data_IF_453490798690
#
_entry.id   IF_453490798690
#
_cell.length_a   1.000
_cell.length_b   1.000
_cell.length_c   1.000
_cell.angle_alpha   90.00
_cell.angle_beta   90.00
_cell.angle_gamma   90.00
#
_symmetry.space_group_name_H-M   'P 1'
#
loop_
_entity.id
_entity.type
_entity.pdbx_description
1 polymer ?
#
# COMPACT_ATOMS: atom_id res chain seq x y z
N UNK A 1 -47.74 -36.48 8.62
CA UNK A 1 -46.44 -36.05 8.35
C UNK A 1 -45.69 -35.58 7.17
N UNK A 2 -45.66 -35.74 5.72
CA UNK A 2 -45.02 -34.71 4.82
C UNK A 2 -45.22 -33.60 4.28
N UNK A 3 -45.48 -32.39 5.30
CA UNK A 3 -45.49 -31.56 5.02
C UNK A 3 -44.01 -30.43 6.62
N UNK A 4 -44.10 -31.38 6.83
CA UNK A 4 -42.86 -31.16 8.21
C UNK A 4 -41.65 -31.04 7.47
N UNK A 5 -41.74 -32.27 6.45
CA UNK A 5 -40.15 -32.36 5.86
C UNK A 5 -39.99 -31.46 4.39
N UNK A 6 -40.90 -30.55 4.21
CA UNK A 6 -40.83 -30.00 3.09
C UNK A 6 -40.48 -28.54 3.45
N UNK A 7 -40.68 -28.40 5.19
CA UNK A 7 -40.47 -26.93 6.05
C UNK A 7 -38.56 -26.97 6.52
N UNK A 8 -38.56 -28.11 6.57
CA UNK A 8 -37.32 -28.33 7.55
C UNK A 8 -36.22 -28.50 6.08
N UNK A 9 -36.69 -28.65 4.70
CA UNK A 9 -35.90 -28.65 3.93
C UNK A 9 -35.30 -27.72 3.02
N UNK A 10 -36.67 -26.43 3.23
CA UNK A 10 -36.45 -25.28 2.69
C UNK A 10 -35.11 -24.47 3.30
N UNK A 11 -35.79 -24.25 5.70
CA UNK A 11 -34.68 -24.12 5.90
C UNK A 11 -33.17 -24.46 5.96
N UNK A 12 -33.06 -26.04 5.78
CA UNK A 12 -31.66 -26.15 5.29
C UNK A 12 -30.97 -25.81 4.62
N UNK A 13 -32.27 -25.23 3.10
CA UNK A 13 -31.33 -24.43 1.88
C UNK A 13 -30.77 -23.16 2.19
N UNK A 14 -31.92 -22.67 2.80
CA UNK A 14 -31.71 -21.10 3.01
C UNK A 14 -30.54 -21.00 4.26
N UNK A 15 -29.97 -22.07 5.32
CA UNK A 15 -29.23 -22.34 5.96
C UNK A 15 -27.41 -22.34 5.15
N UNK A 16 -27.54 -22.76 4.23
CA UNK A 16 -26.91 -23.02 3.47
C UNK A 16 -26.22 -22.21 2.07
N UNK A 17 -27.24 -21.23 1.86
CA UNK A 17 -26.93 -20.47 0.91
C UNK A 17 -26.38 -18.51 2.15
N UNK A 18 -25.86 -19.01 3.37
CA UNK A 18 -25.08 -17.90 4.02
C UNK A 18 -23.94 -18.31 3.93
N UNK A 19 -23.29 -18.49 3.00
CA UNK A 19 -21.79 -18.37 3.18
C UNK A 19 -21.24 -17.18 3.40
N UNK A 20 -20.58 -16.96 4.67
CA UNK A 20 -19.99 -15.41 4.73
C UNK A 20 -19.26 -15.58 3.32
N UNK A 21 -18.94 -14.19 2.44
CA UNK A 21 -18.33 -13.57 1.89
C UNK A 21 -16.36 -13.31 2.65
N UNK A 22 -16.36 -14.41 2.08
CA UNK A 22 -14.73 -14.52 2.71
C UNK A 22 -14.15 -13.77 1.72
N UNK A 23 -13.90 -12.43 2.09
CA UNK A 23 -13.01 -11.37 1.31
C UNK A 23 -11.43 -12.62 1.07
N UNK A 24 -11.77 -12.72 -0.13
CA UNK A 24 -9.97 -13.31 -0.59
C UNK A 24 -8.92 -12.71 -0.56
N UNK A 25 -7.77 -14.07 -0.30
CA UNK A 25 -6.31 -13.02 0.08
C UNK A 25 -5.82 -12.70 -1.24
N UNK A 26 -6.50 -12.73 -2.38
CA UNK A 26 -6.65 -11.90 -4.04
C UNK A 26 -7.20 -10.90 -3.73
N UNK A 27 -8.26 -10.71 -3.33
CA UNK A 27 -9.31 -9.19 -3.37
C UNK A 27 -8.28 -8.47 -2.60
N UNK A 28 -7.92 -8.39 -1.61
CA UNK A 28 -7.20 -7.29 -0.73
C UNK A 28 -5.27 -6.98 -2.08
N UNK A 29 -4.80 -8.17 -2.76
CA UNK A 29 -3.56 -7.41 -3.61
C UNK A 29 -4.10 -7.32 -4.56
N UNK A 30 -5.54 -7.60 -5.61
CA UNK A 30 -6.32 -6.60 -6.17
C UNK A 30 -6.62 -5.05 -5.61
N UNK A 31 -7.12 -4.77 -4.74
CA UNK A 31 -7.36 -3.90 -4.63
C UNK A 31 -5.56 -3.19 -3.99
N UNK A 32 -4.91 -3.54 -3.43
CA UNK A 32 -3.60 -2.90 -3.09
C UNK A 32 -3.13 -2.35 -4.50
N UNK A 33 -3.03 -3.21 -5.93
CA UNK A 33 -2.49 -2.97 -7.28
C UNK A 33 -3.01 -1.52 -7.66
N UNK A 34 -4.42 -1.33 -7.13
CA UNK A 34 -4.90 0.18 -7.69
C UNK A 34 -4.47 1.43 -7.12
N UNK A 35 -4.08 1.17 -5.77
CA UNK A 35 -3.18 2.23 -5.20
C UNK A 35 -1.81 2.55 -4.75
N UNK A 36 -1.11 1.15 -5.42
CA UNK A 36 0.36 1.24 -5.35
C UNK A 36 1.22 1.33 -6.05
N UNK A 37 2.21 2.03 -6.23
CA UNK A 37 3.27 2.76 -7.14
C UNK A 37 4.23 2.18 -7.09
N UNK A 38 4.95 2.29 -8.01
CA UNK A 38 6.24 2.48 -8.14
C UNK A 38 7.33 3.59 -8.06
N UNK A 39 8.08 3.84 -7.56
CA UNK A 39 8.94 4.80 -7.22
C UNK A 39 10.29 4.82 -7.85
N UNK A 40 11.18 5.47 -8.72
CA UNK A 40 12.50 5.16 -9.28
C UNK A 40 12.91 6.82 -8.70
N UNK A 41 14.09 6.75 -8.07
CA UNK A 41 14.45 8.04 -7.80
C UNK A 41 15.91 8.31 -7.96
N UNK A 42 16.09 9.37 -8.78
CA UNK A 42 17.88 9.70 -9.19
C UNK A 42 18.26 10.49 -8.80
N UNK A 43 19.74 10.30 -7.81
CA UNK A 43 20.24 11.42 -7.60
C UNK A 43 21.47 11.49 -8.52
N UNK A 44 21.72 12.57 -8.34
CA UNK A 44 22.85 13.08 -8.90
C UNK A 44 24.07 13.48 -8.23
N UNK A 45 23.63 14.45 -7.68
CA UNK A 45 24.64 14.89 -6.00
C UNK A 45 23.70 14.45 -4.43
N UNK A 46 24.96 13.32 -4.29
CA UNK A 46 24.28 13.06 -2.99
C UNK A 46 24.93 13.92 -1.87
N UNK A 47 23.96 13.94 -1.10
CA UNK A 47 23.85 14.87 0.78
C UNK A 47 24.13 13.48 1.45
N UNK A 48 24.65 13.95 2.80
CA UNK A 48 24.37 13.02 3.65
C UNK A 48 24.90 11.64 3.85
N UNK A 49 23.89 10.36 4.02
CA UNK A 49 23.91 9.03 3.58
C UNK A 49 23.59 8.79 2.28
N UNK A 50 22.96 9.32 1.46
CA UNK A 50 22.43 9.24 0.28
C UNK A 50 24.00 9.45 -0.90
N UNK A 51 23.64 7.83 -1.74
CA UNK A 51 24.57 7.80 -2.56
C UNK A 51 24.28 8.47 -4.21
N UNK A 52 25.01 8.60 -5.23
CA UNK A 52 24.84 8.83 -6.31
C UNK A 52 24.45 7.41 -7.10
N UNK A 53 23.48 7.02 -7.53
CA UNK A 53 22.67 6.48 -8.37
C UNK A 53 21.09 6.65 -9.15
N UNK A 54 20.56 5.69 -9.08
CA UNK A 54 18.96 5.51 -9.27
C UNK A 54 18.41 3.84 -8.36
N UNK A 55 17.34 4.61 -7.63
CA UNK A 55 17.08 3.41 -6.84
C UNK A 55 15.62 3.50 -6.88
N UNK A 56 15.11 2.30 -6.64
CA UNK A 56 13.21 2.21 -7.00
C UNK A 56 12.82 1.22 -5.30
N UNK A 57 11.53 1.75 -5.56
CA UNK A 57 10.83 1.61 -4.26
C UNK A 57 9.06 1.64 -4.38
N UNK A 58 8.36 1.59 -3.51
CA UNK A 58 7.16 1.75 -3.56
C UNK A 58 6.58 2.46 -3.06
N UNK A 59 5.27 2.85 -3.10
CA UNK A 59 4.61 3.65 -2.46
C UNK A 59 3.13 3.72 -2.34
N UNK A 60 2.14 4.43 -2.10
CA UNK A 60 0.90 4.01 -2.06
C UNK A 60 -0.14 5.56 -2.59
N UNK A 61 -0.55 5.71 -3.00
CA UNK A 61 -1.69 6.74 -3.46
C UNK A 61 -2.50 7.06 -1.85
N UNK A 62 -2.75 8.66 -1.52
CA UNK A 62 -3.59 8.61 -0.05
C UNK A 62 -4.20 10.01 -0.85
N UNK A 63 -4.24 10.75 -1.63
CA UNK A 63 -5.23 11.61 -1.91
C UNK A 63 -5.09 11.79 -3.17
N UNK A 64 -6.09 11.58 -4.19
CA UNK A 64 -6.17 11.35 -5.49
C UNK A 64 -6.63 12.82 -6.15
N UNK A 65 -7.16 13.48 -5.58
CA UNK A 65 -6.99 14.98 -6.10
C UNK A 65 -5.89 16.06 -5.81
N UNK A 66 -5.28 15.73 -5.16
CA UNK A 66 -3.68 16.19 -4.71
C UNK A 66 -2.52 15.83 -5.49
N UNK A 67 -2.97 13.95 -6.01
CA UNK A 67 -1.60 13.52 -6.24
C UNK A 67 -0.70 13.35 -5.17
N UNK A 68 -1.29 12.52 -3.71
CA UNK A 68 -0.27 12.60 -2.97
C UNK A 68 -0.15 10.98 -2.52
N UNK A 69 1.43 10.80 -2.89
CA UNK A 69 1.79 9.42 -2.38
C UNK A 69 2.42 9.29 -1.29
N UNK A 70 2.37 8.29 -0.81
CA UNK A 70 3.07 8.22 1.20
C UNK A 70 4.05 7.04 0.52
N UNK A 71 5.86 7.47 0.98
CA UNK A 71 6.65 6.27 0.99
C UNK A 71 7.46 6.43 1.64
N UNK A 72 8.17 6.08 2.04
CA UNK A 72 9.49 5.88 2.84
C UNK A 72 10.24 6.97 2.37
N UNK A 73 11.19 7.82 3.21
CA UNK A 73 11.91 8.83 3.00
C UNK A 73 13.43 8.51 2.43
N UNK A 74 13.65 7.13 2.62
CA UNK A 74 14.97 6.09 2.24
C UNK A 74 14.71 5.97 0.66
N UNK A 75 13.38 6.02 0.38
CA UNK A 75 12.79 5.84 -1.16
C UNK A 75 12.72 7.23 -1.62
N UNK A 76 11.98 8.23 -1.36
CA UNK A 76 12.29 9.50 -1.83
C UNK A 76 13.65 10.16 -2.28
N UNK A 77 14.92 9.57 -1.28
CA UNK A 77 16.05 10.60 -1.06
C UNK A 77 16.23 12.00 -0.21
N UNK A 78 16.75 11.73 0.79
CA UNK A 78 17.40 12.90 1.37
C UNK A 78 18.06 13.63 0.64
N UNK A 79 18.50 13.47 -0.42
CA UNK A 79 19.42 14.19 -0.94
C UNK A 79 18.05 15.20 -2.32
N UNK A 80 18.11 15.96 -3.64
CA UNK A 80 17.72 16.45 -4.46
C UNK A 80 17.69 15.21 -5.30
N UNK A 81 16.55 14.76 -5.73
CA UNK A 81 16.57 13.80 -6.90
C UNK A 81 15.32 13.79 -7.25
N UNK A 82 15.85 12.92 -8.63
CA UNK A 82 14.52 12.88 -9.95
C UNK A 82 14.03 12.05 -9.71
N UNK A 83 12.58 12.50 -9.49
CA UNK A 83 11.66 11.69 -8.53
C UNK A 83 10.46 10.86 -10.19
N UNK A 84 10.46 9.47 -10.34
CA UNK A 84 9.27 9.19 -11.02
C UNK A 84 8.27 7.83 -10.79
N UNK A 85 7.08 7.91 -10.91
CA UNK A 85 6.33 7.40 -10.40
C UNK A 85 5.42 6.72 -11.54
N UNK A 86 4.90 5.45 -11.20
CA UNK A 86 4.35 4.51 -12.41
C UNK A 86 3.49 3.69 -11.07
N UNK A 87 2.15 3.74 -11.78
CA UNK A 87 1.38 2.76 -11.44
C UNK A 87 1.21 1.29 -12.22
N UNK A 88 0.90 0.24 -11.57
CA UNK A 88 0.94 -1.05 -12.69
C UNK A 88 0.48 -0.54 -13.81
N UNK A 89 1.29 -1.09 -14.92
CA UNK A 89 1.38 -0.96 -16.20
C UNK A 89 1.09 -0.08 -16.92
N UNK A 90 1.51 1.05 -16.35
CA UNK A 90 1.63 2.59 -16.89
C UNK A 90 2.67 3.34 -16.95
N UNK A 91 2.96 4.15 -18.04
CA UNK A 91 4.28 5.16 -17.64
C UNK A 91 4.46 5.56 -17.15
N UNK A 92 5.67 6.15 -16.54
CA UNK A 92 6.39 6.95 -15.63
C UNK A 92 5.96 8.27 -15.85
N UNK A 93 4.61 8.97 -15.06
CA UNK A 93 4.95 10.03 -14.67
C UNK A 93 6.11 10.87 -13.04
N UNK A 94 6.46 12.38 -13.64
CA UNK A 94 7.37 13.14 -13.16
C UNK A 94 6.69 13.56 -11.61
N UNK A 95 7.57 13.05 -10.57
CA UNK A 95 7.01 13.26 -9.56
C UNK A 95 8.34 14.39 -8.58
N UNK A 96 7.64 15.02 -7.08
CA UNK A 96 8.59 16.09 -7.23
C UNK A 96 7.93 15.57 -5.16
N UNK A 97 9.07 15.24 -4.02
CA UNK A 97 9.21 15.16 -3.04
C UNK A 97 8.50 16.71 -2.00
N UNK A 98 7.78 16.62 -1.99
CA UNK A 98 7.22 18.04 -0.85
C UNK A 98 7.08 17.52 -0.01
N UNK A 99 7.30 16.64 1.18
CA UNK A 99 7.67 16.25 2.72
C UNK A 99 8.68 15.21 2.84
N UNK A 100 9.45 15.07 3.94
CA UNK A 100 10.34 14.15 3.85
C UNK A 100 10.20 14.21 5.84
N UNK A 101 10.00 13.12 6.76
CA UNK A 101 10.41 13.08 8.02
C UNK A 101 11.53 11.64 7.87
N UNK A 102 12.74 12.39 8.25
CA UNK A 102 13.70 11.05 8.81
C UNK A 102 13.95 10.80 9.75
N UNK A 103 12.91 11.09 11.27
CA UNK A 103 12.79 10.13 12.03
C UNK A 103 11.87 9.04 12.20
N UNK A 104 10.56 9.16 11.42
CA UNK A 104 9.52 8.62 11.06
C UNK A 104 9.94 7.17 9.79
N UNK A 105 10.87 7.61 8.77
CA UNK A 105 11.28 7.31 7.43
C UNK A 105 9.82 7.23 6.64
N UNK A 106 9.91 8.37 6.77
CA UNK A 106 8.29 9.20 5.53
C UNK A 106 8.48 10.33 4.92
N UNK A 107 8.19 10.09 3.91
CA UNK A 107 7.77 11.05 2.81
C UNK A 107 6.57 11.22 1.70
N UNK A 108 6.81 12.32 1.45
CA UNK A 108 5.18 12.25 0.86
C UNK A 108 5.56 12.82 -0.88
N UNK A 109 5.37 12.38 -1.80
CA UNK A 109 5.65 12.48 -3.65
C UNK A 109 4.51 13.00 -3.77
N UNK A 110 4.76 14.52 -4.50
CA UNK A 110 3.20 15.05 -5.20
C UNK A 110 3.50 14.82 -6.44
N UNK A 111 2.64 13.92 -7.84
CA UNK A 111 2.33 14.10 -9.11
C UNK A 111 1.64 14.58 -9.67
N UNK A 112 1.15 15.15 -11.19
CA UNK A 112 -0.22 15.98 -11.47
C UNK A 112 -1.31 14.91 -11.15
N UNK A 113 -2.18 15.06 -10.63
CA UNK A 113 -3.67 14.24 -10.68
C UNK A 113 -4.39 13.99 -12.19
N UNK A 114 -4.03 15.17 -12.52
CA UNK A 114 -4.42 15.04 -14.39
C UNK A 114 -3.79 13.19 -15.28
N UNK A 115 -2.56 13.14 -14.13
CA UNK A 115 -2.24 11.75 -15.14
C UNK A 115 -2.99 10.63 -14.43
N UNK A 116 -3.32 10.45 -13.07
CA UNK A 116 -4.22 9.70 -12.54
C UNK A 116 -5.46 8.84 -13.05
N UNK A 117 -5.15 7.58 -13.76
CA UNK A 117 -6.40 6.85 -14.56
C UNK A 117 -7.26 6.88 -13.64
N UNK A 118 -8.84 6.65 -14.21
CA UNK A 118 -9.73 6.88 -13.55
C UNK A 118 -9.99 5.36 -12.71
N UNK A 119 -9.48 4.39 -12.61
CA UNK A 119 -9.42 3.41 -12.04
C UNK A 119 -8.68 3.03 -10.91
N UNK A 120 -7.87 3.82 -10.71
CA UNK A 120 -6.90 3.81 -9.62
C UNK A 120 -7.64 4.80 -8.80
N UNK A 121 -7.37 4.19 -7.32
CA UNK A 121 -8.23 4.54 -5.95
C UNK A 121 -6.99 4.91 -5.22
N UNK A 122 -7.73 5.75 -4.18
CA UNK A 122 -6.70 6.07 -3.08
C UNK A 122 -6.89 5.05 -1.96
N UNK A 123 -5.42 5.43 -0.72
CA UNK A 123 -5.92 4.03 -0.31
C UNK A 123 -6.80 4.43 1.25
N UNK A 124 -7.57 3.90 1.46
CA UNK A 124 -8.48 4.21 2.84
C UNK A 124 -7.85 3.76 4.19
N UNK A 125 -7.08 5.14 4.86
CA UNK A 125 -6.11 4.44 6.28
C UNK A 125 -7.30 4.72 7.01
N UNK A 126 -7.04 3.99 7.78
CA UNK A 126 -7.97 3.89 9.24
C UNK A 126 -6.89 4.02 10.11
N UNK A 127 -7.35 4.78 11.03
CA UNK A 127 -6.17 5.38 12.13
C UNK A 127 -6.70 4.65 13.69
N UNK A 128 -8.31 4.53 13.46
CA UNK A 128 -8.94 4.07 14.61
C UNK A 128 -8.70 2.54 15.34
N UNK A 129 -8.23 1.89 14.60
CA UNK A 129 -8.10 0.39 14.79
C UNK A 129 -7.07 -0.59 15.71
N UNK A 130 -8.17 -0.52 16.90
CA UNK A 130 -7.17 -1.70 17.71
C UNK A 130 -6.10 -2.85 17.17
N UNK A 131 -5.42 -2.94 16.88
CA UNK A 131 -4.51 -3.47 16.32
C UNK A 131 -4.01 -4.95 17.33
N UNK A 132 -3.79 -5.90 16.98
CA UNK A 132 -3.52 -7.16 18.22
C UNK A 132 -2.84 -8.02 17.37
N UNK A 133 -1.78 -8.26 18.42
CA UNK A 133 -1.07 -9.38 18.22
C UNK A 133 -1.74 -10.22 17.45
N UNK A 134 -0.92 -10.79 16.24
CA UNK A 134 -1.83 -12.51 15.58
C UNK A 134 -2.78 -11.99 14.48
N UNK A 135 -3.00 -10.06 14.56
CA UNK A 135 -3.83 -9.99 13.26
C UNK A 135 -3.63 -9.97 11.92
N UNK A 136 -4.10 -10.24 10.82
CA UNK A 136 -3.88 -11.07 9.68
C UNK A 136 -2.61 -9.29 9.36
N UNK A 137 -2.23 -9.77 8.54
CA UNK A 137 -1.70 -8.30 7.41
C UNK A 137 -0.94 -9.59 6.34
N UNK A 138 -0.98 -7.78 5.25
CA UNK A 138 -0.23 -7.79 4.37
C UNK A 138 0.72 -7.03 4.13
N UNK A 139 1.96 -7.09 3.17
CA UNK A 139 2.57 -6.56 2.86
C UNK A 139 2.51 -6.44 0.47
N UNK A 140 2.62 -5.09 0.50
CA UNK A 140 2.81 -5.55 -1.16
C UNK A 140 3.61 -4.10 -1.73
N UNK A 141 4.48 -4.50 -2.33
CA UNK A 141 5.06 -3.28 -3.24
C UNK A 141 6.27 -3.97 -4.43
N UNK A 142 7.21 -3.03 -4.71
CA UNK A 142 7.86 -3.69 -5.39
C UNK A 142 9.51 -4.12 -4.96
N UNK A 143 9.38 -4.78 -4.13
CA UNK A 143 10.89 -5.52 -3.71
C UNK A 143 11.67 -6.30 -4.70
N UNK A 144 13.03 -5.63 -4.37
CA UNK A 144 14.36 -6.02 -5.22
C UNK A 144 13.98 -5.73 -7.22
N UNK A 145 13.32 -5.29 -7.11
CA UNK A 145 12.65 -5.10 -8.94
C UNK A 145 12.13 -5.96 -9.24
N UNK A 146 10.89 -6.80 -8.59
CA UNK A 146 9.96 -7.55 -8.55
C UNK A 146 8.58 -6.59 -8.93
N UNK A 147 8.53 -6.44 -10.05
CA UNK A 147 6.79 -5.75 -10.06
C UNK A 147 5.98 -6.44 -9.11
N UNK A 148 5.30 -6.17 -8.03
CA UNK A 148 4.03 -5.93 -7.44
C UNK A 148 3.90 -7.27 -7.08
N UNK A 149 4.61 -7.26 -5.83
CA UNK A 149 4.65 -8.45 -5.17
C UNK A 149 4.19 -8.09 -3.98
N UNK A 150 3.24 -9.44 -3.48
CA UNK A 150 2.18 -9.31 -1.93
C UNK A 150 2.73 -10.69 -0.93
N UNK A 151 3.34 -10.29 -0.15
CA UNK A 151 3.39 -11.13 0.93
C UNK A 151 1.93 -11.11 2.00
N UNK A 152 2.25 -12.38 2.92
CA UNK A 152 1.03 -12.47 4.12
C UNK A 152 1.78 -12.47 5.79
N UNK A 153 1.31 -12.35 6.63
CA UNK A 153 2.23 -12.28 7.62
C UNK A 153 1.12 -12.04 9.24
N UNK A 154 1.16 -11.88 10.22
CA UNK A 154 0.63 -11.17 11.21
C UNK A 154 1.26 -10.33 12.10
N UNK A 155 0.87 -9.31 12.75
CA UNK A 155 1.28 -8.39 13.77
C UNK A 155 2.31 -9.56 14.70
N UNK A 156 3.72 -9.56 14.76
CA UNK A 156 3.92 -10.36 15.81
C UNK A 156 4.09 -9.69 16.95
N UNK A 157 4.29 -8.23 16.83
CA UNK A 157 4.36 -7.17 18.11
C UNK A 157 3.57 -5.75 17.89
N UNK A 158 3.59 -5.21 19.08
CA UNK A 158 3.61 -3.98 19.10
C UNK A 158 4.34 -3.26 19.78
N UNK A 159 5.59 -2.08 19.26
CA UNK A 159 6.39 -1.35 20.02
C UNK A 159 6.14 -0.13 20.03
N UNK A 160 6.08 0.22 22.03
CA UNK A 160 5.26 1.65 22.32
C UNK A 160 6.62 2.66 21.84
N UNK A 161 7.74 1.76 21.92
CA UNK A 161 8.67 3.12 21.98
C UNK A 161 9.78 2.50 20.46
N UNK A 162 10.01 3.73 19.70
CA UNK A 162 11.22 3.57 18.52
C UNK A 162 12.20 4.49 19.44
N UNK A 163 12.99 2.96 19.60
CA UNK A 163 14.46 2.77 20.36
C UNK A 163 15.04 4.31 20.28
N UNK A 164 15.55 5.33 21.32
CA UNK A 164 16.25 5.81 21.44
C UNK A 164 17.49 5.80 21.37
N UNK A 165 17.68 5.55 20.13
CA UNK A 165 19.49 5.44 19.92
C UNK A 165 19.88 6.88 19.59
N UNK A 166 19.99 7.27 20.58
CA UNK A 166 20.61 8.81 20.75
C UNK A 166 22.74 8.17 20.49
#
# INVERSE_FOLDING_TARGET
MKLISKTILIFIVILLSAAPAWCSDEDYFEQAITYTVEITSQIKTPFEEDSQGIYSGAGFLVDKERGWIVTNAHVASYSPAKIKVSFKDEDFIPGETVYVDRYLDLAVIKINPEKILNDKTEVNLKCDGDLKIGHPVGAFGHPWDFSYTGTKGIISGKTSHFGNQL
#
